data_IF_941717500421
#
_entry.id   IF_941717500421
#
_cell.length_a   1.000
_cell.length_b   1.000
_cell.length_c   1.000
_cell.angle_alpha   90.00
_cell.angle_beta   90.00
_cell.angle_gamma   90.00
#
_symmetry.space_group_name_H-M   'P 1'
#
loop_
_entity.id
_entity.type
_entity.pdbx_description
1 polymer ?
#
# COMPACT_ATOMS: atom_id res chain seq x y z
N UNK A 1 28.14 -8.78 4.00
CA UNK A 1 26.59 -8.64 4.39
C UNK A 1 25.66 -9.35 4.81
N UNK A 2 26.06 -10.27 5.83
CA UNK A 2 25.69 -11.28 6.60
C UNK A 2 24.55 -12.03 6.26
N UNK A 3 23.09 -11.39 5.89
CA UNK A 3 21.93 -12.26 5.46
C UNK A 3 21.17 -11.04 4.75
N UNK A 4 21.37 -10.79 3.78
CA UNK A 4 20.83 -9.99 2.84
C UNK A 4 19.84 -10.31 2.18
N UNK A 5 18.18 -10.55 3.29
CA UNK A 5 17.03 -10.70 2.56
C UNK A 5 16.16 -9.45 2.73
N UNK A 6 16.08 -8.88 1.49
CA UNK A 6 15.37 -7.92 1.27
C UNK A 6 13.65 -8.46 2.32
N UNK A 7 12.87 -7.93 2.82
CA UNK A 7 11.97 -7.54 3.25
C UNK A 7 10.71 -7.76 2.09
N UNK A 8 9.80 -8.67 1.92
CA UNK A 8 8.71 -8.53 0.67
C UNK A 8 7.59 -8.84 1.45
N UNK A 9 6.62 -7.90 1.53
CA UNK A 9 5.11 -7.84 1.92
C UNK A 9 4.22 -7.36 0.78
N UNK A 10 2.98 -8.47 0.70
CA UNK A 10 2.77 -8.26 -0.46
C UNK A 10 0.95 -7.10 0.74
N UNK A 11 0.86 -6.51 0.12
CA UNK A 11 -0.25 -5.50 0.09
C UNK A 11 -1.53 -5.60 -0.39
N UNK A 12 -2.50 -6.45 0.44
CA UNK A 12 -3.58 -7.21 -0.01
C UNK A 12 -5.28 -5.76 0.09
N UNK A 13 -4.84 -4.58 0.38
CA UNK A 13 -6.16 -3.46 0.43
C UNK A 13 -5.66 -2.66 0.22
N UNK A 14 -6.72 -1.60 -0.67
CA UNK A 14 -5.98 -0.26 -0.98
C UNK A 14 -6.00 0.27 0.94
N UNK A 15 -6.23 0.32 1.90
CA UNK A 15 -6.63 0.88 3.14
C UNK A 15 -5.11 0.28 3.52
N UNK A 16 -4.60 -0.90 3.29
CA UNK A 16 -3.50 -1.21 3.79
C UNK A 16 -2.30 -0.34 3.27
N UNK A 17 -2.30 -0.39 1.82
CA UNK A 17 -1.05 0.41 1.50
C UNK A 17 -1.22 1.64 1.67
N UNK A 18 -2.70 2.47 1.65
CA UNK A 18 -2.96 4.31 2.48
C UNK A 18 -1.73 3.74 3.98
N UNK A 19 -2.05 2.59 4.62
CA UNK A 19 -1.94 2.82 6.09
C UNK A 19 0.20 2.95 6.22
N UNK A 20 -0.04 2.21 4.75
CA UNK A 20 2.28 1.53 4.84
C UNK A 20 2.25 2.94 4.18
N UNK A 21 1.86 4.31 3.74
CA UNK A 21 2.53 4.91 3.29
C UNK A 21 2.62 6.00 4.25
N UNK A 22 1.54 6.05 4.80
CA UNK A 22 0.85 7.08 5.63
C UNK A 22 2.06 6.89 7.29
N UNK A 23 2.15 5.66 7.69
CA UNK A 23 2.73 5.23 8.90
C UNK A 23 4.47 4.37 8.71
N UNK A 24 4.62 3.81 7.76
CA UNK A 24 5.79 3.30 7.49
C UNK A 24 6.76 4.15 6.77
N UNK A 25 6.39 4.99 5.73
CA UNK A 25 6.61 5.57 5.17
C UNK A 25 6.88 7.33 4.84
N UNK A 26 6.00 7.54 5.66
CA UNK A 26 5.82 8.93 6.53
C UNK A 26 4.99 10.32 4.99
N UNK A 27 4.55 9.26 3.96
CA UNK A 27 3.93 9.94 2.72
C UNK A 27 2.35 10.65 3.35
N UNK A 28 2.14 11.63 3.51
CA UNK A 28 0.72 11.97 3.77
C UNK A 28 0.11 11.81 2.56
N UNK A 29 -1.01 11.22 3.01
CA UNK A 29 -2.16 11.07 1.89
C UNK A 29 -2.90 12.31 2.25
N UNK A 30 -3.35 13.33 0.94
CA UNK A 30 -4.36 14.62 1.53
C UNK A 30 -5.95 14.36 1.55
N UNK A 31 -6.30 12.96 1.07
CA UNK A 31 -7.42 12.89 0.36
C UNK A 31 -6.91 11.19 0.17
N UNK A 32 -7.23 10.47 1.44
CA UNK A 32 -7.49 9.16 1.61
C UNK A 32 -8.51 8.56 1.13
N UNK A 33 -9.52 9.14 0.69
CA UNK A 33 -10.77 8.07 0.28
C UNK A 33 -10.27 8.22 -1.17
N UNK A 34 -9.99 9.53 -1.94
CA UNK A 34 -9.77 9.83 -2.88
C UNK A 34 -8.85 8.43 -3.59
N UNK A 35 -7.78 8.71 -2.92
CA UNK A 35 -6.32 7.72 -3.25
C UNK A 35 -6.79 6.31 -3.13
N UNK A 36 -7.31 5.63 -2.15
CA UNK A 36 -8.07 4.34 -2.16
C UNK A 36 -8.93 3.60 -3.15
N UNK A 37 -10.16 5.09 -3.53
CA UNK A 37 -10.75 4.71 -4.52
C UNK A 37 -9.63 4.56 -6.30
N UNK A 38 -9.20 4.86 -6.15
CA UNK A 38 -7.83 5.38 -7.57
C UNK A 38 -7.22 3.86 -7.52
N UNK A 39 -6.81 3.57 -6.39
CA UNK A 39 -6.09 2.10 -5.98
C UNK A 39 -6.69 1.16 -6.42
N UNK A 40 -8.33 0.75 -6.01
CA UNK A 40 -8.89 -0.10 -7.00
C UNK A 40 -9.41 -0.10 -8.45
N UNK A 41 -9.88 1.23 -8.60
CA UNK A 41 -10.08 0.91 -10.14
C UNK A 41 -8.69 1.20 -10.76
N UNK A 42 -7.63 1.25 -10.27
CA UNK A 42 -6.25 0.98 -11.24
C UNK A 42 -5.64 -0.30 -10.76
N UNK A 43 -6.24 -1.26 -10.05
CA UNK A 43 -6.14 -2.69 -9.61
C UNK A 43 -4.67 -2.59 -9.04
N UNK A 44 -4.35 -1.58 -8.42
CA UNK A 44 -3.02 -1.71 -7.97
C UNK A 44 -2.69 -2.91 -6.74
N UNK A 45 -4.10 -3.00 -6.12
CA UNK A 45 -4.55 -3.94 -5.19
C UNK A 45 -5.05 -5.28 -5.75
N UNK A 46 -4.03 -6.63 -6.11
CA UNK A 46 -4.88 -7.51 -6.57
C UNK A 46 -6.49 -7.53 -5.48
N UNK A 47 -7.64 -7.43 -5.80
CA UNK A 47 -8.83 -7.79 -5.49
C UNK A 47 -8.85 -9.10 -5.56
N UNK A 48 -8.57 -10.00 -4.77
CA UNK A 48 -9.44 -11.48 -4.72
C UNK A 48 -10.46 -11.88 -4.97
N UNK A 49 -10.55 -12.06 -6.00
CA UNK A 49 -12.00 -12.63 -6.27
C UNK A 49 -12.77 -13.87 -5.71
#
# INVERSE_FOLDING_TARGET
>A
HIDGRTEQKQIATATELADTLEGQLGITIPDRTAFEARVREKKIVETST
#
